data_IF_197948614763
#
_entry.id   IF_197948614763
#
_cell.length_a   1.000
_cell.length_b   1.000
_cell.length_c   1.000
_cell.angle_alpha   90.00
_cell.angle_beta   90.00
_cell.angle_gamma   90.00
#
_symmetry.space_group_name_H-M   'P 1'
#
loop_
_entity.id
_entity.type
_entity.pdbx_description
1 polymer ?
#
# COMPACT_ATOMS: atom_id res chain seq x y z
N UNK A 1 5.18 26.78 -4.29
CA UNK A 1 3.66 26.11 -3.92
C UNK A 1 4.60 24.55 -3.69
N UNK A 2 3.63 24.16 -2.54
CA UNK A 2 3.91 22.80 -2.25
C UNK A 2 2.60 21.82 -2.73
N UNK A 3 3.12 20.61 -3.50
CA UNK A 3 2.12 19.67 -4.19
C UNK A 3 1.58 19.28 -3.01
N UNK A 4 -0.03 19.34 -2.83
CA UNK A 4 -1.42 18.35 -1.73
C UNK A 4 -1.00 17.05 -2.04
N UNK A 5 -1.22 15.98 -1.17
CA UNK A 5 -1.81 14.69 -1.69
C UNK A 5 -3.20 14.70 -3.16
N UNK A 6 -3.86 15.24 -3.00
CA UNK A 6 -4.88 15.52 -3.71
C UNK A 6 -5.13 15.89 -5.10
N UNK A 7 -3.94 16.49 -4.74
CA UNK A 7 -3.45 17.60 -6.50
C UNK A 7 -2.58 16.36 -6.82
N UNK A 8 -1.83 15.89 -6.47
CA UNK A 8 -0.99 14.63 -6.98
C UNK A 8 -1.79 13.31 -7.54
N UNK A 9 -2.69 13.05 -6.65
CA UNK A 9 -3.65 11.94 -6.87
C UNK A 9 -4.45 12.67 -8.14
N UNK A 10 -5.39 13.38 -8.12
CA UNK A 10 -5.74 13.86 -9.48
C UNK A 10 -4.82 13.61 -10.94
N UNK A 11 -3.83 14.09 -10.72
CA UNK A 11 -2.69 14.02 -11.71
C UNK A 11 -2.44 12.89 -11.88
N UNK A 12 -2.19 12.06 -11.17
CA UNK A 12 -2.02 10.50 -11.35
C UNK A 12 -3.48 10.13 -11.99
N UNK A 13 -4.19 10.22 -11.90
CA UNK A 13 -5.83 9.45 -12.16
C UNK A 13 -5.97 9.64 -13.77
N UNK A 14 -5.21 10.74 -13.70
CA UNK A 14 -5.66 11.34 -15.41
C UNK A 14 -4.73 10.74 -16.89
N UNK A 15 -3.56 9.57 -15.86
CA UNK A 15 -2.47 8.98 -16.65
C UNK A 15 -3.33 7.43 -17.24
N UNK A 16 -2.77 7.12 -17.95
CA UNK A 16 -3.02 5.75 -18.76
C UNK A 16 -2.24 5.01 -17.62
N UNK A 17 -3.12 3.70 -17.66
CA UNK A 17 -2.92 2.37 -16.93
C UNK A 17 -1.88 2.36 -16.90
N UNK A 18 -0.53 1.80 -18.07
CA UNK A 18 0.90 1.45 -18.14
C UNK A 18 1.64 2.66 -17.75
N UNK A 19 1.67 3.78 -17.63
CA UNK A 19 2.19 4.93 -16.91
C UNK A 19 1.89 5.34 -15.46
N UNK A 20 0.78 5.22 -15.56
CA UNK A 20 0.63 5.01 -13.76
C UNK A 20 1.84 3.50 -12.90
N UNK A 21 1.48 2.56 -13.22
CA UNK A 21 2.69 1.28 -13.26
C UNK A 21 3.74 1.60 -13.13
N UNK A 22 4.22 2.11 -14.36
CA UNK A 22 5.55 3.04 -14.76
C UNK A 22 5.87 3.95 -13.40
N UNK A 23 5.42 4.57 -13.13
CA UNK A 23 5.16 5.71 -12.00
C UNK A 23 5.43 4.82 -10.94
N UNK A 24 4.32 4.41 -10.49
CA UNK A 24 4.60 3.80 -9.36
C UNK A 24 6.03 2.66 -8.51
N UNK A 25 6.38 2.23 -9.86
CA UNK A 25 7.70 1.00 -10.04
C UNK A 25 8.91 2.47 -9.44
N UNK A 26 8.79 3.25 -10.34
CA UNK A 26 9.74 4.12 -10.10
C UNK A 26 9.95 4.65 -8.57
N UNK A 27 8.83 4.99 -8.22
CA UNK A 27 8.82 5.36 -6.84
C UNK A 27 9.12 4.79 -5.59
N UNK A 28 8.49 3.21 -6.00
CA UNK A 28 8.92 2.32 -5.48
C UNK A 28 10.51 2.22 -4.98
N UNK A 29 11.29 2.52 -6.15
CA UNK A 29 12.65 2.14 -6.49
C UNK A 29 12.89 3.18 -5.53
N UNK A 30 12.76 4.54 -6.17
CA UNK A 30 13.26 6.01 -5.18
C UNK A 30 12.92 5.69 -3.88
N UNK A 31 12.41 5.46 -3.53
CA UNK A 31 11.81 5.32 -1.49
C UNK A 31 12.87 4.08 -1.09
N UNK A 32 13.11 3.27 -2.01
CA UNK A 32 13.49 2.24 -1.44
C UNK A 32 15.27 2.51 -1.15
N UNK A 33 15.60 3.44 -2.03
CA UNK A 33 17.00 4.09 -2.09
C UNK A 33 17.37 5.34 -0.90
N UNK A 34 15.96 5.37 -0.57
CA UNK A 34 16.35 6.18 0.68
C UNK A 34 16.17 6.31 2.12
N UNK A 35 15.97 5.34 2.31
CA UNK A 35 15.69 4.42 3.31
C UNK A 35 16.52 4.00 4.24
N UNK A 36 17.80 4.76 4.29
CA UNK A 36 18.70 4.11 5.46
C UNK A 36 18.57 5.15 6.32
N UNK A 37 17.68 6.03 7.46
CA UNK A 37 18.36 7.14 8.57
C UNK A 37 16.78 7.56 8.88
N UNK A 38 15.31 6.72 8.02
CA UNK A 38 13.93 7.07 8.86
C UNK A 38 13.53 5.62 9.12
N UNK A 39 13.96 4.33 9.25
CA UNK A 39 13.81 3.29 8.43
C UNK A 39 12.97 2.58 10.08
N UNK A 40 13.40 2.95 11.08
CA UNK A 40 13.43 2.60 12.39
C UNK A 40 11.81 3.21 13.08
N UNK A 41 12.16 4.36 12.74
CA UNK A 41 10.65 4.42 12.82
C UNK A 41 9.20 4.24 12.36
N UNK A 42 9.61 3.72 11.34
CA UNK A 42 8.13 3.29 10.38
C UNK A 42 8.29 1.64 10.92
N UNK A 43 9.27 1.00 10.74
CA UNK A 43 9.37 -0.47 11.57
C UNK A 43 8.43 -0.04 12.40
N UNK A 44 8.69 0.50 14.19
CA UNK A 44 8.43 0.47 14.68
C UNK A 44 6.95 0.23 15.04
N UNK A 45 6.36 1.27 13.93
CA UNK A 45 5.22 1.88 13.48
C UNK A 45 4.32 0.73 12.88
N UNK A 46 5.28 -0.41 11.56
CA UNK A 46 4.07 -1.23 11.27
C UNK A 46 4.55 -2.47 12.76
N UNK A 47 5.61 -2.45 13.26
CA UNK A 47 5.34 -3.52 14.26
C UNK A 47 4.13 -3.21 15.52
N UNK A 48 4.05 -2.19 15.65
CA UNK A 48 2.91 -1.78 16.38
C UNK A 48 1.65 -2.13 16.25
N UNK A 49 1.16 -1.79 14.19
CA UNK A 49 0.05 -1.66 13.78
C UNK A 49 -0.12 -3.59 13.91
N UNK A 50 0.86 -4.41 13.95
CA UNK A 50 0.48 -5.56 13.53
C UNK A 50 0.21 -6.53 15.24
N UNK A 51 0.86 -5.95 16.12
CA UNK A 51 0.41 -5.66 17.14
C UNK A 51 -0.90 -5.97 17.86
N UNK A 52 -1.33 -4.32 17.20
CA UNK A 52 -2.84 -3.98 17.35
C UNK A 52 -4.12 -4.79 16.77
N UNK A 53 -3.51 -5.79 15.53
CA UNK A 53 -4.12 -6.48 14.57
C UNK A 53 -4.66 -7.90 15.02
N UNK A 54 -3.31 -8.74 16.07
CA UNK A 54 -3.71 -9.72 16.87
C UNK A 54 -3.83 -9.17 17.73
N UNK A 55 -4.37 -8.64 17.93
CA UNK A 55 -5.58 -8.59 19.45
C UNK A 55 -6.74 -8.43 18.98
N UNK A 56 -7.13 -8.07 17.63
CA UNK A 56 -8.38 -7.77 17.23
C UNK A 56 -9.00 -9.18 16.14
N UNK A 57 -9.08 -9.73 17.57
CA UNK A 57 -9.99 -11.85 16.68
C UNK A 57 -10.79 -11.37 15.73
N UNK A 58 -11.62 -9.84 15.66
CA UNK A 58 -12.39 -9.77 14.42
C UNK A 58 -12.12 -9.46 12.76
N UNK A 59 -10.51 -9.08 13.02
CA UNK A 59 -9.93 -8.98 12.14
C UNK A 59 -9.29 -9.93 11.50
N UNK A 60 -9.06 -11.35 12.39
CA UNK A 60 -8.69 -12.82 11.98
C UNK A 60 -9.66 -12.90 10.86
N UNK A 61 -9.01 -12.98 9.16
CA UNK A 61 -9.99 -13.46 8.33
C UNK A 61 -9.31 -14.89 7.80
N UNK A 62 -10.37 -16.43 8.61
CA UNK A 62 -9.50 -17.52 7.95
C UNK A 62 -9.63 -17.26 6.59
N UNK A 63 -7.86 -18.41 6.17
CA UNK A 63 -7.17 -18.40 4.61
C UNK A 63 -8.36 -18.59 3.62
N UNK A 64 -9.60 -19.51 4.25
CA UNK A 64 -10.41 -19.62 3.45
C UNK A 64 -11.27 -18.83 2.91
N UNK A 65 -12.01 -17.64 3.86
CA UNK A 65 -12.62 -16.58 3.12
C UNK A 65 -11.95 -15.58 2.48
N UNK A 66 -10.70 -15.13 3.07
CA UNK A 66 -9.76 -14.32 1.97
C UNK A 66 -9.80 -14.99 0.57
N UNK A 67 -9.54 -16.15 0.35
CA UNK A 67 -9.17 -17.04 -1.11
C UNK A 67 -10.36 -16.84 -1.69
N UNK A 68 -12.21 -17.07 -1.09
CA UNK A 68 -13.08 -16.88 -1.76
C UNK A 68 -13.65 -15.70 -1.92
N UNK A 69 -13.07 -14.80 -1.15
CA UNK A 69 -13.36 -13.19 -1.64
C UNK A 69 -12.46 -12.68 -3.21
N UNK A 70 -11.06 -13.25 -3.19
CA UNK A 70 -10.80 -12.94 -4.25
C UNK A 70 -11.03 -13.73 -5.35
N UNK A 71 -11.53 -15.26 -5.65
CA UNK A 71 -12.05 -15.94 -6.43
C UNK A 71 -13.30 -15.28 -7.07
N UNK A 72 -13.98 -14.79 -6.25
CA UNK A 72 -14.99 -13.91 -6.58
C UNK A 72 -15.25 -12.64 -7.41
N UNK A 73 -14.05 -12.70 -7.32
CA UNK A 73 -13.72 -10.97 -8.23
C UNK A 73 -13.34 -11.38 -9.52
N UNK A 74 -12.65 -12.78 -9.90
CA UNK A 74 -12.01 -12.52 -11.14
C UNK A 74 -13.29 -13.23 -12.58
N UNK A 75 -12.93 -12.61 -13.23
CA UNK A 75 -13.87 -12.60 -14.90
C UNK A 75 -13.70 -13.89 -14.78
N UNK A 76 -15.19 -14.39 -15.18
CA UNK A 76 -15.57 -15.80 -16.12
C UNK A 76 -14.66 -15.85 -17.13
#
# INVERSE_FOLDING_TARGET
>A
MSATYESVMSAALQLGFSERCRLASNLWESTRSAQHEGDEEFETLLNQREAELDQDASAHMSHEDFMAHFASRLPK
#
